data_IF_155264646122
#
_entry.id   IF_155264646122
#
_cell.length_a   1.000
_cell.length_b   1.000
_cell.length_c   1.000
_cell.angle_alpha   90.00
_cell.angle_beta   90.00
_cell.angle_gamma   90.00
#
_symmetry.space_group_name_H-M   'P 1'
#
loop_
_entity.id
_entity.type
_entity.pdbx_description
1 polymer ?
#
# COMPACT_ATOMS: atom_id res chain seq x y z
N UNK A 1 -15.60 -42.27 0.14
CA UNK A 1 -15.89 -42.37 1.49
C UNK A 1 -15.68 -41.82 2.41
N UNK A 2 -13.88 -41.80 2.87
CA UNK A 2 -13.75 -41.36 3.90
C UNK A 2 -14.05 -39.49 4.56
N UNK A 3 -14.14 -39.14 3.27
CA UNK A 3 -14.48 -37.76 3.46
C UNK A 3 -16.24 -37.44 3.26
N UNK A 4 -16.75 -38.58 3.25
CA UNK A 4 -18.44 -38.80 3.59
C UNK A 4 -18.44 -38.54 5.11
N UNK A 5 -17.60 -39.38 5.76
CA UNK A 5 -17.84 -39.43 7.53
C UNK A 5 -17.06 -37.73 7.99
N UNK A 6 -16.74 -37.30 7.29
CA UNK A 6 -16.29 -35.95 8.34
C UNK A 6 -16.91 -35.29 8.93
N UNK A 7 -16.43 -34.94 10.32
CA UNK A 7 -17.70 -33.84 10.60
C UNK A 7 -16.85 -32.56 10.90
N UNK A 8 -15.67 -32.46 10.81
CA UNK A 8 -15.17 -31.23 10.75
C UNK A 8 -14.09 -30.76 9.62
N UNK A 9 -14.40 -29.94 8.72
CA UNK A 9 -13.13 -29.90 7.63
C UNK A 9 -12.56 -28.65 8.41
N UNK A 10 -10.88 -28.68 8.17
CA UNK A 10 -9.91 -27.67 9.10
C UNK A 10 -8.85 -27.58 7.63
N UNK A 11 -9.40 -26.39 6.71
CA UNK A 11 -8.87 -25.78 5.61
C UNK A 11 -7.92 -25.11 6.00
N UNK A 12 -6.49 -24.89 5.51
CA UNK A 12 -5.66 -23.80 5.07
C UNK A 12 -6.40 -22.33 4.61
N UNK A 13 -6.34 -21.03 5.11
CA UNK A 13 -6.54 -19.78 4.52
C UNK A 13 -5.89 -19.40 3.39
N UNK A 14 -4.79 -19.18 3.49
CA UNK A 14 -3.56 -18.34 1.92
C UNK A 14 -3.08 -19.67 1.40
N UNK A 15 -3.80 -19.38 -0.26
CA UNK A 15 -3.45 -19.97 -1.42
C UNK A 15 -4.23 -21.43 -1.48
N UNK A 16 -5.26 -21.85 -0.23
CA UNK A 16 -6.40 -22.70 -0.48
C UNK A 16 -7.43 -22.22 -0.67
N UNK A 17 -7.65 -21.59 0.68
CA UNK A 17 -9.20 -20.70 0.34
C UNK A 17 -9.46 -18.95 -0.20
N UNK A 18 -8.24 -18.67 -0.76
CA UNK A 18 -7.66 -17.59 -1.11
C UNK A 18 -6.51 -17.76 -2.24
N UNK A 19 -6.66 -16.93 -3.35
CA UNK A 19 -6.01 -16.34 -4.20
C UNK A 19 -4.47 -16.55 -3.79
N UNK A 20 -3.92 -16.11 -3.30
CA UNK A 20 -2.89 -15.91 -2.52
C UNK A 20 -2.22 -14.84 -3.28
N UNK A 21 -2.91 -13.90 -3.95
CA UNK A 21 -2.40 -12.69 -4.63
C UNK A 21 -3.11 -11.41 -3.98
N UNK A 22 -2.31 -10.23 -3.28
CA UNK A 22 -2.79 -9.43 -2.90
C UNK A 22 -3.44 -8.67 -3.75
N UNK A 23 -4.62 -7.88 -3.68
CA UNK A 23 -5.01 -6.81 -4.40
C UNK A 23 -6.03 -5.58 -4.04
N UNK A 24 -5.34 -4.37 -4.24
CA UNK A 24 -5.95 -3.35 -3.52
C UNK A 24 -7.68 -3.00 -4.13
N UNK A 25 -8.21 -2.67 -2.92
CA UNK A 25 -10.09 -2.76 -3.40
C UNK A 25 -10.29 -1.87 -2.98
N UNK A 26 -9.94 -0.44 -2.09
CA UNK A 26 -10.27 0.56 -1.31
C UNK A 26 -9.07 1.39 -1.27
N UNK A 27 -9.16 2.24 -1.61
CA UNK A 27 -8.25 3.49 -1.31
C UNK A 27 -8.97 5.03 -0.81
N UNK A 28 -8.30 5.99 -0.07
CA UNK A 28 -8.79 6.79 0.40
C UNK A 28 -8.06 8.08 0.70
N UNK A 29 -7.96 8.98 -0.07
CA UNK A 29 -7.22 10.43 -0.62
C UNK A 29 -7.59 11.13 -1.25
N UNK A 30 -7.30 12.56 -0.82
CA UNK A 30 -7.79 13.23 -1.79
C UNK A 30 -7.39 13.61 -3.67
N UNK A 31 -6.11 12.94 -3.76
CA UNK A 31 -5.77 12.54 -5.03
C UNK A 31 -5.19 11.10 -4.92
N UNK A 32 -6.30 10.23 -5.80
CA UNK A 32 -5.94 8.86 -6.21
C UNK A 32 -4.86 8.65 -6.80
N UNK A 33 -4.39 9.52 -8.14
CA UNK A 33 -3.31 9.13 -8.96
C UNK A 33 -1.91 9.47 -7.95
N UNK A 34 -1.61 10.59 -7.49
CA UNK A 34 -0.65 11.02 -6.52
C UNK A 34 -0.57 9.66 -5.84
N UNK A 35 -1.51 9.13 -4.85
CA UNK A 35 -1.63 8.40 -3.90
C UNK A 35 -0.81 7.27 -5.05
N UNK A 36 -1.38 6.29 -5.99
CA UNK A 36 -0.68 5.42 -6.49
C UNK A 36 0.63 5.62 -6.70
N UNK A 37 0.74 6.70 -7.77
CA UNK A 37 2.65 7.00 -7.87
C UNK A 37 3.01 6.65 -6.59
N UNK A 38 3.11 7.25 -5.46
CA UNK A 38 3.73 7.16 -4.41
C UNK A 38 3.77 5.84 -4.10
N UNK A 39 2.90 4.88 -3.72
CA UNK A 39 2.80 3.13 -3.67
C UNK A 39 3.34 2.63 -4.61
N UNK A 40 3.63 2.98 -5.93
CA UNK A 40 4.31 2.29 -7.35
C UNK A 40 5.93 2.84 -7.45
N UNK A 41 6.45 4.00 -6.09
CA UNK A 41 7.83 4.22 -6.18
C UNK A 41 8.24 3.80 -5.33
N UNK A 42 7.39 4.00 -4.20
CA UNK A 42 7.88 3.71 -2.89
C UNK A 42 8.11 2.24 -2.66
N UNK A 43 7.94 1.22 -3.27
CA UNK A 43 8.26 -0.33 -3.59
C UNK A 43 9.79 -0.84 -4.06
N UNK A 44 9.97 -2.24 -4.24
CA UNK A 44 11.24 -2.80 -4.61
C UNK A 44 10.56 -4.00 -5.79
N UNK A 45 8.97 -4.47 -5.73
CA UNK A 45 8.80 -4.75 -6.48
C UNK A 45 8.77 -4.09 -8.12
N UNK A 46 8.55 -5.03 -9.21
CA UNK A 46 8.95 -4.61 -10.54
C UNK A 46 7.96 -4.99 -11.44
N UNK A 47 7.55 -4.11 -12.00
CA UNK A 47 6.78 -4.68 -13.37
C UNK A 47 7.34 -4.85 -14.99
N UNK A 48 7.11 -6.33 -15.21
CA UNK A 48 7.87 -6.26 -17.10
C UNK A 48 6.67 -6.25 -18.09
N UNK A 49 7.04 -4.81 -18.58
CA UNK A 49 5.66 -4.37 -19.44
C UNK A 49 5.63 -5.53 -20.96
N UNK A 50 6.73 -5.73 -20.85
CA UNK A 50 6.41 -6.76 -22.06
C UNK A 50 5.32 -7.98 -21.63
N UNK A 51 5.90 -8.87 -20.47
CA UNK A 51 5.03 -9.89 -20.07
C UNK A 51 3.75 -9.45 -19.07
N UNK A 52 3.70 -7.99 -18.71
CA UNK A 52 2.46 -7.93 -17.95
C UNK A 52 2.33 -8.60 -16.54
N UNK A 53 3.88 -8.38 -15.73
CA UNK A 53 3.79 -9.33 -14.73
C UNK A 53 4.35 -8.82 -13.56
N UNK A 54 4.34 -8.74 -12.29
CA UNK A 54 4.57 -7.85 -11.30
C UNK A 54 5.46 -8.95 -10.32
N UNK A 55 6.88 -8.99 -10.30
CA UNK A 55 7.82 -9.52 -9.49
C UNK A 55 7.94 -8.87 -7.86
N UNK A 56 8.11 -9.50 -7.09
CA UNK A 56 8.91 -8.97 -5.80
C UNK A 56 6.99 -9.03 -4.81
N UNK A 57 7.40 -8.96 -3.11
CA UNK A 57 6.68 -9.06 -2.29
C UNK A 57 5.19 -9.42 -2.38
N UNK A 58 4.45 -9.93 -2.50
CA UNK A 58 2.88 -9.50 -2.86
C UNK A 58 2.24 -8.54 -2.06
N UNK A 59 2.64 -8.08 -0.84
CA UNK A 59 1.64 -6.29 -0.62
C UNK A 59 2.63 -5.20 -1.70
N UNK A 60 3.73 -5.43 -1.84
CA UNK A 60 4.33 -4.25 -3.16
C UNK A 60 3.60 -4.84 -4.46
N UNK A 61 3.62 -5.98 -4.96
CA UNK A 61 3.56 -6.42 -6.21
C UNK A 61 1.98 -5.84 -6.24
N UNK A 62 0.89 -6.14 -5.25
CA UNK A 62 -0.56 -5.32 -5.25
C UNK A 62 -0.43 -3.93 -5.31
N UNK A 63 0.47 -3.13 -4.83
CA UNK A 63 0.21 -1.44 -4.76
C UNK A 63 0.68 -1.06 -6.65
N UNK A 64 1.67 -2.05 -7.33
CA UNK A 64 2.61 -1.89 -8.10
C UNK A 64 1.31 -2.31 -9.56
N UNK A 65 0.98 -3.36 -9.26
CA UNK A 65 -0.68 -3.84 -10.23
C UNK A 65 -1.53 -2.86 -9.95
N UNK A 66 -1.95 -2.17 -8.83
CA UNK A 66 -2.93 -1.38 -8.83
C UNK A 66 -2.94 0.28 -9.85
N UNK A 67 -1.41 0.33 -9.57
CA UNK A 67 -0.83 1.71 -10.40
C UNK A 67 -0.85 1.38 -11.80
N UNK A 68 -0.64 0.33 -11.86
CA UNK A 68 -1.02 0.08 -13.44
C UNK A 68 -2.36 -0.04 -14.03
N UNK A 69 -3.40 -0.59 -12.99
CA UNK A 69 -4.59 -0.44 -13.21
C UNK A 69 -5.23 0.86 -13.48
N UNK A 70 -4.92 2.43 -12.38
CA UNK A 70 -4.88 3.48 -12.96
C UNK A 70 -4.10 3.78 -14.12
N UNK A 71 -3.79 3.48 -14.73
CA UNK A 71 -3.26 4.05 -16.10
C UNK A 71 -2.26 4.55 -15.52
N UNK A 72 -1.08 4.06 -15.00
CA UNK A 72 0.36 4.49 -14.64
C UNK A 72 1.48 3.60 -14.71
N UNK A 73 2.39 3.86 -15.76
CA UNK A 73 3.62 2.93 -16.03
C UNK A 73 4.70 2.95 -15.15
N UNK A 74 4.51 1.94 -14.40
CA UNK A 74 5.83 2.02 -13.24
C UNK A 74 7.35 2.33 -13.76
N UNK A 75 7.39 1.41 -14.94
CA UNK A 75 9.09 1.84 -15.56
C UNK A 75 9.04 3.27 -15.84
N UNK A 76 8.11 3.65 -16.61
CA UNK A 76 8.27 5.29 -17.05
C UNK A 76 8.50 6.18 -15.55
N UNK A 77 7.44 5.93 -14.77
CA UNK A 77 7.66 6.81 -13.23
C UNK A 77 9.24 6.41 -12.91
N UNK A 78 9.77 5.64 -12.95
CA UNK A 78 10.69 5.50 -12.39
C UNK A 78 11.98 5.89 -13.38
N UNK A 79 12.05 5.98 -14.41
CA UNK A 79 12.55 6.49 -15.62
C UNK A 79 12.61 8.00 -15.54
N UNK A 80 11.39 8.59 -15.16
CA UNK A 80 10.95 10.04 -14.47
C UNK A 80 11.85 10.58 -13.46
N UNK A 81 10.96 9.71 -12.43
CA UNK A 81 11.57 9.91 -10.71
C UNK A 81 12.75 8.63 -10.42
N UNK A 82 13.91 9.00 -10.48
CA UNK A 82 15.15 8.34 -10.26
C UNK A 82 14.79 7.94 -8.64
N UNK A 83 15.10 6.58 -8.12
CA UNK A 83 15.39 6.78 -7.13
C UNK A 83 17.05 6.90 -6.34
N UNK A 84 16.95 7.84 -5.93
CA UNK A 84 18.43 8.51 -5.35
C UNK A 84 18.92 8.25 -4.24
N UNK A 85 17.98 7.69 -3.14
CA UNK A 85 18.38 7.18 -1.37
C UNK A 85 16.85 6.15 -1.16
N UNK A 86 17.25 5.55 -0.04
CA UNK A 86 16.45 5.10 0.07
C UNK A 86 16.11 4.89 1.88
N UNK A 87 15.29 5.18 2.94
CA UNK A 87 15.20 4.01 4.35
C UNK A 87 14.50 2.93 3.46
N UNK A 88 15.37 1.51 4.00
CA UNK A 88 14.47 0.43 3.22
C UNK A 88 13.46 -0.15 4.76
N UNK A 89 12.43 -0.59 4.23
CA UNK A 89 11.37 -1.60 4.87
C UNK A 89 11.95 -2.30 6.17
N UNK A 90 11.68 -1.68 7.48
CA UNK A 90 12.16 -2.57 9.06
C UNK A 90 10.98 -2.78 9.71
N UNK A 91 11.09 -3.74 10.08
CA UNK A 91 9.96 -4.63 11.15
C UNK A 91 9.47 -3.68 12.13
N UNK A 92 10.62 -3.30 12.83
CA UNK A 92 9.73 -2.41 13.98
C UNK A 92 9.93 -1.20 13.82
N UNK A 93 9.90 -0.68 12.53
CA UNK A 93 9.75 0.97 12.04
C UNK A 93 8.10 0.92 11.09
N UNK A 94 8.03 -0.51 10.89
CA UNK A 94 6.31 -0.75 9.82
C UNK A 94 6.47 0.27 8.92
N UNK A 95 8.05 0.68 8.64
CA UNK A 95 7.77 1.58 7.10
C UNK A 95 9.26 1.72 6.35
N UNK A 96 8.46 2.35 4.89
CA UNK A 96 9.96 2.17 4.18
C UNK A 96 9.71 3.64 3.67
N UNK A 97 10.99 4.73 3.06
CA UNK A 97 10.99 5.55 2.81
C UNK A 97 12.26 5.37 1.18
N UNK A 98 11.72 6.15 0.40
CA UNK A 98 12.61 6.34 -1.11
C UNK A 98 12.50 7.68 -1.46
N UNK A 99 13.78 8.17 -1.66
CA UNK A 99 13.87 9.53 -2.38
C UNK A 99 13.80 9.05 -3.92
N UNK A 100 13.72 10.29 -4.53
CA UNK A 100 13.45 10.15 -6.11
C UNK A 100 14.22 11.85 -7.00
N UNK A 101 14.64 11.85 -7.51
CA UNK A 101 14.59 13.00 -8.40
C UNK A 101 13.87 13.15 -9.12
N UNK A 102 13.25 15.10 -8.86
CA UNK A 102 12.75 15.52 -9.36
C UNK A 102 12.93 16.93 -10.19
N UNK A 103 13.76 16.96 -11.55
CA UNK A 103 14.23 17.65 -11.87
C UNK A 103 15.22 18.36 -11.16
N UNK A 104 15.54 19.63 -10.70
CA UNK A 104 16.20 20.00 -9.62
C UNK A 104 15.60 19.85 -8.20
N UNK A 105 14.96 19.48 -7.60
CA UNK A 105 14.34 19.12 -6.50
C UNK A 105 14.21 17.19 -6.40
N UNK A 106 13.95 17.36 -4.83
CA UNK A 106 14.04 15.64 -4.75
C UNK A 106 12.61 15.60 -3.72
N UNK A 107 11.54 14.49 -4.39
CA UNK A 107 10.80 13.98 -3.67
C UNK A 107 10.63 12.48 -2.65
N UNK A 108 10.56 12.77 -1.67
CA UNK A 108 10.15 11.87 -0.67
C UNK A 108 9.18 10.76 -0.42
N UNK A 109 9.01 9.32 -0.99
CA UNK A 109 7.80 8.68 -0.67
C UNK A 109 8.25 8.18 0.65
N UNK A 110 6.59 7.87 1.58
CA UNK A 110 7.45 6.77 2.50
C UNK A 110 5.80 6.04 2.67
N UNK A 111 5.92 4.86 2.82
CA UNK A 111 5.26 3.96 2.94
C UNK A 111 5.16 3.29 4.44
N UNK A 112 3.91 2.79 5.01
CA UNK A 112 3.73 2.58 6.20
C UNK A 112 2.62 1.80 6.76
N UNK A 113 2.67 1.36 8.01
CA UNK A 113 1.22 0.99 8.52
C UNK A 113 0.31 2.49 9.39
N UNK A 114 -0.95 2.64 9.18
CA UNK A 114 -0.90 4.11 9.48
C UNK A 114 -1.19 4.74 10.56
N UNK A 115 -0.83 3.58 11.46
CA UNK A 115 -0.90 4.14 12.74
C UNK A 115 1.33 4.56 13.64
N UNK A 116 1.47 4.17 12.25
CA UNK A 116 2.92 4.75 12.73
C UNK A 116 3.42 5.97 12.04
N UNK A 117 2.70 6.10 10.32
CA UNK A 117 3.35 6.89 9.74
C UNK A 117 2.32 8.45 9.97
N UNK A 118 0.96 8.31 10.20
CA UNK A 118 0.34 9.06 10.65
C UNK A 118 0.80 9.94 11.67
N UNK A 119 1.17 9.52 12.81
CA UNK A 119 2.12 10.50 13.54
C UNK A 119 2.96 11.57 13.15
N UNK A 120 3.48 11.35 12.12
CA UNK A 120 4.98 11.79 11.53
C UNK A 120 4.23 12.73 10.58
N UNK A 121 3.52 12.75 10.30
CA UNK A 121 2.34 14.10 9.52
C UNK A 121 2.38 14.97 9.92
N UNK A 122 2.50 16.22 9.61
CA UNK A 122 2.22 17.51 9.87
C UNK A 122 1.44 18.41 9.11
N UNK A 123 1.21 17.74 7.46
CA UNK A 123 0.64 18.00 6.24
C UNK A 123 -0.29 16.96 6.10
N UNK A 124 -1.47 17.29 5.45
CA UNK A 124 -2.08 16.62 4.42
C UNK A 124 -2.27 17.23 3.21
N UNK A 125 -2.10 16.54 2.05
CA UNK A 125 -2.63 16.60 0.55
C UNK A 125 -3.87 16.94 0.11
N UNK A 126 -4.42 18.10 0.46
CA UNK A 126 -5.87 18.13 -0.49
C UNK A 126 -5.89 19.20 -1.51
N UNK A 127 -6.76 18.54 -2.39
CA UNK A 127 -7.48 19.55 -3.83
C UNK A 127 -5.87 20.07 -4.19
N UNK A 128 -5.28 19.14 -4.60
CA UNK A 128 -3.98 19.81 -5.07
C UNK A 128 -2.58 20.43 -3.99
N UNK A 129 -2.44 20.61 -3.13
CA UNK A 129 -1.87 21.20 -2.19
C UNK A 129 -1.54 20.13 -0.51
N UNK A 130 -0.82 20.61 -0.12
CA UNK A 130 -0.28 20.25 1.35
C UNK A 130 -0.81 21.52 1.78
N UNK A 131 -1.85 20.90 3.23
CA UNK A 131 -2.34 21.77 3.70
C UNK A 131 -1.84 21.65 5.69
N UNK A 132 -2.18 22.15 6.28
CA UNK A 132 -1.43 21.77 7.89
C UNK A 132 -2.58 20.79 8.23
N UNK A 133 -2.29 19.89 9.15
CA UNK A 133 -2.30 18.76 9.51
C UNK A 133 -3.44 18.74 10.58
N UNK A 134 -5.19 18.86 10.54
CA UNK A 134 -5.73 19.09 11.88
C UNK A 134 -6.07 17.82 12.82
N UNK A 135 -6.72 17.94 14.12
CA UNK A 135 -7.16 16.85 14.89
C UNK A 135 -8.33 16.26 14.02
N UNK A 136 -9.24 16.93 13.73
CA UNK A 136 -10.35 16.69 12.50
C UNK A 136 -9.58 15.99 11.58
N UNK A 137 -8.62 16.26 10.73
CA UNK A 137 -7.84 15.49 9.64
C UNK A 137 -7.72 13.46 10.45
N UNK A 138 -6.90 13.83 11.89
CA UNK A 138 -6.51 12.48 12.03
C UNK A 138 -7.14 11.91 12.57
N UNK A 139 -8.59 12.04 13.10
CA UNK A 139 -10.24 11.58 13.50
C UNK A 139 -10.61 10.82 11.95
N UNK A 140 -10.37 11.53 11.29
CA UNK A 140 -11.00 11.50 9.88
C UNK A 140 -10.04 10.16 9.44
N UNK A 141 -9.00 10.24 9.12
CA UNK A 141 -7.99 9.09 8.60
C UNK A 141 -7.98 7.99 9.52
N UNK A 142 -8.48 8.05 11.04
CA UNK A 142 -8.02 6.96 11.98
C UNK A 142 -9.60 6.13 11.62
N UNK A 143 -10.47 6.94 11.64
CA UNK A 143 -12.38 6.45 11.63
C UNK A 143 -11.95 5.36 10.00
N UNK A 144 -11.43 6.32 9.14
CA UNK A 144 -11.26 5.42 7.71
C UNK A 144 -10.77 3.83 8.07
N UNK A 145 -9.49 4.40 8.18
CA UNK A 145 -8.22 2.99 8.43
C UNK A 145 -9.23 2.03 9.24
N UNK A 146 -9.71 2.56 10.13
CA UNK A 146 -10.66 1.49 11.54
C UNK A 146 -11.69 0.97 10.62
N UNK A 147 -12.69 1.40 9.26
CA UNK A 147 -13.09 1.08 8.98
C UNK A 147 -12.90 -0.33 7.88
N UNK A 148 -11.87 0.06 6.77
CA UNK A 148 -10.90 -0.58 5.84
C UNK A 148 -10.64 -1.98 7.02
N UNK A 149 -9.82 -1.46 8.10
CA UNK A 149 -9.52 -2.92 8.68
C UNK A 149 -11.24 -3.74 9.30
N UNK A 150 -11.87 -3.49 10.16
CA UNK A 150 -13.16 -4.12 10.05
C UNK A 150 -13.50 -4.77 9.03
N UNK A 151 -13.19 -4.45 7.85
CA UNK A 151 -13.92 -5.44 6.14
C UNK A 151 -12.33 -5.88 6.15
N UNK A 152 -11.47 -6.12 7.17
CA UNK A 152 -10.59 -7.25 6.86
C UNK A 152 -9.13 -6.81 5.57
N UNK A 153 -9.38 -5.60 5.51
CA UNK A 153 -8.28 -5.26 4.60
C UNK A 153 -7.09 -4.67 5.43
N UNK A 154 -6.04 -5.05 4.57
CA UNK A 154 -4.71 -4.48 5.25
C UNK A 154 -4.49 -3.73 4.63
N UNK A 155 -4.23 -2.37 5.18
CA UNK A 155 -4.39 -1.14 5.05
C UNK A 155 -2.69 -0.78 5.29
N UNK A 156 -1.97 0.13 4.26
CA UNK A 156 -1.14 0.86 4.17
C UNK A 156 -1.43 2.01 3.87
N UNK A 157 -0.53 3.62 4.32
CA UNK A 157 -0.80 4.52 4.50
C UNK A 157 0.68 4.84 3.36
N UNK A 158 0.46 5.99 2.64
CA UNK A 158 1.37 7.06 2.44
C UNK A 158 1.66 8.56 2.46
N UNK A 159 2.97 8.94 2.64
CA UNK A 159 3.04 10.17 2.75
C UNK A 159 4.16 10.89 2.26
N UNK A 160 4.69 12.51 1.58
CA UNK A 160 5.55 12.66 0.67
C UNK A 160 6.25 13.87 1.53
N UNK A 161 7.64 14.21 1.40
CA UNK A 161 8.13 15.46 1.53
C UNK A 161 8.90 15.79 0.36
N UNK A 162 8.82 17.01 0.08
CA UNK A 162 9.99 17.73 -0.99
C UNK A 162 11.40 18.15 -0.52
N UNK A 163 12.32 18.11 -1.17
CA UNK A 163 13.61 19.33 -0.69
C UNK A 163 13.82 19.98 -2.26
N UNK A 164 14.39 20.88 -1.70
CA UNK A 164 15.46 21.48 -2.84
C UNK A 164 16.30 20.47 -3.57
N UNK A 165 17.26 20.03 -2.60
CA UNK A 165 18.03 19.27 -2.80
C UNK A 165 17.95 18.11 -2.53
N UNK A 166 19.03 16.98 -2.45
CA UNK A 166 19.54 15.72 -1.94
C UNK A 166 19.83 15.88 -0.41
N UNK A 167 18.76 15.35 0.59
CA UNK A 167 19.21 15.78 2.44
C UNK A 167 20.51 15.09 2.27
N UNK A 168 21.73 15.94 3.01
CA UNK A 168 23.23 15.62 3.62
C UNK A 168 22.59 14.20 4.60
N UNK A 169 21.87 14.09 5.12
CA UNK A 169 21.40 13.08 6.26
C UNK A 169 20.15 12.19 5.72
N UNK A 170 20.30 10.92 5.14
CA UNK A 170 19.11 10.38 4.53
C UNK A 170 18.87 8.63 5.46
N UNK A 171 19.09 9.10 6.95
CA UNK A 171 18.62 8.22 7.96
C UNK A 171 17.21 8.31 8.07
N UNK A 172 16.72 7.58 8.42
CA UNK A 172 15.48 7.05 8.71
C UNK A 172 15.00 8.26 9.91
N UNK A 173 15.65 8.52 11.23
CA UNK A 173 15.34 9.49 11.50
C UNK A 173 15.41 10.86 10.85
N UNK A 174 16.15 11.37 10.05
CA UNK A 174 16.27 12.61 8.80
C UNK A 174 14.80 12.39 8.39
N UNK A 175 14.54 11.34 7.73
CA UNK A 175 14.04 11.50 6.52
C UNK A 175 11.97 11.62 7.14
N UNK A 176 12.29 10.38 7.69
CA UNK A 176 10.80 9.82 8.39
C UNK A 176 10.31 11.16 9.40
N UNK A 177 10.00 11.87 9.27
CA UNK A 177 9.30 13.51 10.13
C UNK A 177 8.97 14.34 9.08
N UNK A 178 7.44 15.17 9.53
CA UNK A 178 7.35 16.47 8.62
C UNK A 178 6.77 15.86 7.11
N UNK A 179 5.94 14.98 7.19
CA UNK A 179 5.35 14.29 6.16
C UNK A 179 4.15 15.28 5.59
N UNK A 180 4.04 15.08 4.59
CA UNK A 180 2.67 15.21 3.71
C UNK A 180 1.89 14.37 3.39
N UNK A 181 0.61 13.82 4.44
CA UNK A 181 -0.04 12.53 4.41
C UNK A 181 -0.81 12.65 2.89
N UNK A 182 -1.19 11.50 1.90
CA UNK A 182 -1.54 11.41 0.15
C UNK A 182 -2.66 10.67 0.91
N UNK A 183 -2.43 9.29 1.91
CA UNK A 183 -3.73 8.71 1.85
C UNK A 183 -3.55 7.05 2.11
N UNK A 184 -4.49 6.36 1.96
CA UNK A 184 -4.68 4.72 2.31
C UNK A 184 -4.81 4.12 1.22
N UNK A 185 -4.12 2.83 0.94
CA UNK A 185 -4.58 2.05 0.29
C UNK A 185 -5.13 0.57 0.96
N UNK A 186 -6.21 -0.15 0.97
CA UNK A 186 -6.91 -1.21 1.49
C UNK A 186 -6.48 -2.28 0.63
N UNK A 187 -6.16 -3.78 1.01
CA UNK A 187 -5.54 -4.40 0.34
C UNK A 187 -5.92 -5.71 0.82
N UNK A 188 -6.40 -6.92 -0.17
CA UNK A 188 -7.24 -8.13 0.35
C UNK A 188 -6.46 -9.21 -0.01
N UNK A 189 -6.34 -10.52 0.61
CA UNK A 189 -6.52 -11.63 -0.28
C UNK A 189 -7.61 -12.21 -0.66
N UNK A 190 -8.19 -12.07 -1.93
CA UNK A 190 -9.41 -12.21 -2.72
C UNK A 190 -9.16 -13.75 -2.21
N UNK A 191 -10.67 -14.16 -1.28
CA UNK A 191 -11.45 -15.73 -1.93
C UNK A 191 -11.34 -16.27 -3.13
N UNK A 192 -11.11 -17.19 -3.51
CA UNK A 192 -11.59 -18.05 -4.84
C UNK A 192 -12.94 -18.25 -4.99
N UNK A 193 -13.51 -17.73 -6.37
CA UNK A 193 -14.86 -17.98 -6.74
C UNK A 193 -15.61 -19.37 -6.19
N UNK A 194 -14.77 -20.01 -6.45
CA UNK A 194 -15.67 -22.01 -5.99
C UNK A 194 -15.31 -22.09 -4.62
N UNK A 195 -14.69 -21.47 -3.64
CA UNK A 195 -14.73 -21.87 -2.46
C UNK A 195 -16.48 -21.35 -1.98
N UNK A 196 -16.90 -20.20 -2.23
CA UNK A 196 -17.92 -19.71 -1.69
C UNK A 196 -19.00 -20.71 -2.00
N UNK A 197 -18.83 -21.75 -2.89
CA UNK A 197 -19.85 -22.39 -3.17
C UNK A 197 -19.34 -23.87 -2.38
N UNK A 198 -18.41 -23.69 -2.21
CA UNK A 198 -17.85 -25.08 -1.74
C UNK A 198 -18.10 -25.47 -0.07
N UNK A 199 -18.15 -23.87 0.05
CA UNK A 199 -18.66 -23.49 1.70
C UNK A 199 -20.18 -24.15 1.76
N UNK A 200 -20.87 -23.18 1.07
CA UNK A 200 -22.09 -23.88 1.14
C UNK A 200 -22.76 -24.60 0.80
N UNK A 201 -21.80 -25.57 0.27
CA UNK A 201 -21.92 -27.48 0.06
C UNK A 201 -22.06 -27.77 1.42
N UNK A 202 -20.73 -27.60 2.27
CA UNK A 202 -20.44 -28.34 3.45
C UNK A 202 -21.21 -28.02 4.07
N UNK A 203 -22.19 -26.82 4.14
CA UNK A 203 -22.88 -26.39 5.27
C UNK A 203 -24.47 -26.61 5.42
N UNK A 204 -24.47 -27.36 4.07
CA UNK A 204 -26.19 -27.68 3.54
C UNK A 204 -25.93 -29.36 3.92
N UNK A 205 -24.90 -29.82 3.92
CA UNK A 205 -24.69 -30.92 3.79
C UNK A 205 -24.64 -31.68 5.93
N UNK A 206 -24.22 -30.50 6.94
CA UNK A 206 -24.04 -30.32 8.27
C UNK A 206 -22.96 -30.27 8.63
#
# INVERSE_FOLDING_TARGET
ETLGCAQVICSDKTGTLTQNRMTVTECAGSDEHLLATAMALCVDAVHDPETDTVTGEPTEAALVSWAVAQGLSPSALRAQYPRVAEAPFDSERKRMSTLHADGSSVVQYTKGAPDVLLPLCDRIWIDGRAEPMTDAHRAEIAARNHAMTGSALRVLAAAMRTYDALPGDTSPAALEQHLCFLGLAGMIDPVRPEVVDAIRDCRSAG
#
